data_IF_833448986841
#
_entry.id   IF_833448986841
#
_cell.length_a   1.000
_cell.length_b   1.000
_cell.length_c   1.000
_cell.angle_alpha   90.00
_cell.angle_beta   90.00
_cell.angle_gamma   90.00
#
_symmetry.space_group_name_H-M   'P 1'
#
loop_
_entity.id
_entity.type
_entity.pdbx_description
1 polymer ?
#
# COMPACT_ATOMS: atom_id res chain seq x y z
N UNK A 1 13.80 -17.09 -19.35
CA UNK A 1 12.86 -17.52 -18.75
C UNK A 1 13.10 -17.62 -16.79
N UNK A 2 14.29 -18.23 -16.79
CA UNK A 2 14.69 -18.70 -15.76
C UNK A 2 15.83 -17.48 -14.69
N UNK A 3 16.19 -16.65 -16.15
CA UNK A 3 16.69 -15.74 -15.08
C UNK A 3 16.01 -14.65 -14.62
N UNK A 4 14.64 -14.20 -14.38
CA UNK A 4 14.02 -13.14 -13.67
C UNK A 4 13.22 -13.59 -12.69
N UNK A 5 13.60 -15.20 -12.42
CA UNK A 5 13.00 -15.56 -10.87
C UNK A 5 14.42 -15.23 -9.89
N UNK A 6 15.60 -14.92 -10.25
CA UNK A 6 16.33 -14.17 -8.69
C UNK A 6 16.95 -12.89 -8.84
N UNK A 7 16.16 -12.36 -9.73
CA UNK A 7 16.00 -10.92 -10.07
C UNK A 7 15.40 -10.22 -8.71
N UNK A 8 15.67 -8.90 -8.29
CA UNK A 8 15.34 -8.30 -6.91
C UNK A 8 14.35 -7.83 -7.52
N UNK A 9 13.41 -7.77 -6.92
CA UNK A 9 11.89 -6.97 -7.01
C UNK A 9 11.83 -5.33 -6.51
N UNK A 10 11.06 -4.77 -7.21
CA UNK A 10 10.72 -3.28 -7.27
C UNK A 10 8.97 -3.03 -6.99
N UNK A 11 8.84 -2.75 -5.92
CA UNK A 11 6.99 -2.48 -5.92
C UNK A 11 6.80 -1.27 -5.75
N UNK A 12 5.55 -0.43 -6.95
CA UNK A 12 5.45 1.03 -6.53
C UNK A 12 4.04 0.88 -5.71
N UNK A 13 3.83 1.29 -4.85
CA UNK A 13 2.84 1.17 -3.73
C UNK A 13 1.97 2.80 -3.68
N UNK A 14 0.90 2.96 -4.12
CA UNK A 14 0.13 4.44 -3.44
C UNK A 14 -1.01 4.04 -2.61
N UNK A 15 -0.40 4.85 -1.46
CA UNK A 15 -1.44 4.73 -0.63
C UNK A 15 -2.46 5.83 -0.18
N UNK A 16 -3.20 5.75 -0.08
CA UNK A 16 -5.15 6.38 0.61
C UNK A 16 -5.20 6.84 -1.29
N UNK A 17 -5.77 5.81 -2.05
CA UNK A 17 -6.13 5.95 -3.69
C UNK A 17 -7.93 6.19 -3.03
N UNK A 18 -8.35 7.55 -3.64
CA UNK A 18 -9.70 7.73 -3.28
C UNK A 18 -9.93 8.63 -4.47
N UNK A 19 -10.91 9.46 -4.52
CA UNK A 19 -11.43 10.21 -5.51
C UNK A 19 -10.74 11.73 -5.24
N UNK A 20 -10.47 12.07 -3.67
CA UNK A 20 -9.93 13.38 -3.39
C UNK A 20 -9.05 13.33 -3.40
N UNK A 21 -8.02 12.53 -3.92
CA UNK A 21 -6.45 12.25 -3.24
C UNK A 21 -6.11 12.18 -5.01
N UNK A 22 -6.62 11.68 -5.64
CA UNK A 22 -6.41 11.33 -7.31
C UNK A 22 -5.44 12.61 -8.33
N UNK A 23 -6.02 13.96 -7.60
CA UNK A 23 -5.64 14.90 -8.43
C UNK A 23 -3.84 14.91 -8.40
N UNK A 24 -3.65 15.06 -6.78
CA UNK A 24 -2.35 15.14 -6.38
C UNK A 24 -1.32 14.04 -6.96
N UNK A 25 -1.97 12.49 -6.83
CA UNK A 25 -1.06 11.44 -7.78
C UNK A 25 -0.95 11.48 -9.35
N UNK A 26 -1.87 12.39 -10.54
CA UNK A 26 -2.05 12.22 -11.45
C UNK A 26 -0.72 12.83 -12.55
N UNK A 27 0.41 13.72 -12.05
CA UNK A 27 1.14 14.18 -12.53
C UNK A 27 2.25 12.94 -11.82
N UNK A 28 2.12 12.45 -11.26
CA UNK A 28 3.07 11.24 -10.63
C UNK A 28 3.40 10.03 -11.65
N UNK A 29 2.08 9.35 -12.01
CA UNK A 29 1.30 8.49 -12.53
C UNK A 29 1.64 8.63 -13.56
N UNK A 30 1.42 9.75 -14.63
CA UNK A 30 1.30 10.03 -15.81
C UNK A 30 3.02 9.80 -15.80
N UNK A 31 3.68 10.28 -15.16
CA UNK A 31 5.08 10.14 -15.64
C UNK A 31 5.83 8.61 -15.19
N UNK A 32 5.42 7.72 -14.45
CA UNK A 32 5.55 6.38 -14.26
C UNK A 32 4.93 5.63 -15.69
N UNK A 33 4.00 5.88 -16.13
CA UNK A 33 3.43 5.41 -17.67
C UNK A 33 4.28 6.01 -18.76
N UNK A 34 4.63 6.74 -18.54
CA UNK A 34 6.26 7.12 -19.65
C UNK A 34 7.41 5.87 -19.61
N UNK A 35 7.66 5.39 -18.33
CA UNK A 35 8.51 4.36 -18.16
C UNK A 35 8.52 3.12 -18.89
N UNK A 36 7.52 2.88 -18.91
CA UNK A 36 6.80 1.67 -19.73
C UNK A 36 6.65 -0.15 -18.70
N UNK A 37 5.74 -0.36 -19.01
CA UNK A 37 6.04 -1.60 -18.05
C UNK A 37 6.03 -2.03 -17.13
N UNK A 38 6.08 -0.42 -16.06
CA UNK A 38 5.92 -0.20 -14.46
C UNK A 38 4.46 -0.59 -13.70
N UNK A 39 4.61 -1.62 -13.42
CA UNK A 39 2.73 -1.49 -12.75
C UNK A 39 2.90 -1.04 -11.67
N UNK A 40 1.73 -0.65 -10.96
CA UNK A 40 1.73 -0.01 -9.79
C UNK A 40 0.58 -0.57 -8.67
N UNK A 41 0.36 -0.77 -7.44
CA UNK A 41 -0.27 -1.17 -6.51
C UNK A 41 -1.11 -0.05 -5.83
N UNK A 42 -2.13 -0.21 -6.20
CA UNK A 42 -2.93 0.96 -5.81
C UNK A 42 -3.81 0.66 -4.16
N UNK A 43 -3.71 1.06 -2.95
CA UNK A 43 -4.15 0.92 -2.20
C UNK A 43 -5.35 1.87 -1.85
N UNK A 44 -6.53 1.13 -1.80
CA UNK A 44 -8.16 1.69 -2.14
C UNK A 44 -8.75 1.98 -1.34
N UNK A 45 -9.28 3.27 -1.20
CA UNK A 45 -10.13 3.41 -0.20
C UNK A 45 -11.78 3.29 -0.30
N UNK A 46 -12.54 2.74 0.11
CA UNK A 46 -13.59 2.54 -0.49
C UNK A 46 -14.46 3.74 -0.21
N UNK A 47 -14.62 4.10 0.94
CA UNK A 47 -15.33 5.41 1.36
C UNK A 47 -14.21 6.55 2.10
N UNK A 48 -13.69 7.20 1.58
CA UNK A 48 -12.73 8.19 1.89
C UNK A 48 -13.01 9.21 3.00
N UNK A 49 -12.57 9.19 3.91
CA UNK A 49 -13.14 9.98 5.41
C UNK A 49 -14.88 10.06 5.69
N UNK A 50 -15.37 8.61 5.18
CA UNK A 50 -17.00 8.89 5.45
C UNK A 50 -17.57 9.97 4.14
N UNK A 51 -17.22 10.18 3.35
CA UNK A 51 -17.70 11.60 2.57
C UNK A 51 -17.34 11.11 1.15
N UNK A 52 -16.56 9.86 0.78
CA UNK A 52 -15.95 10.00 -0.99
C UNK A 52 -16.19 9.01 -0.98
N UNK A 53 -17.58 8.36 -1.09
CA UNK A 53 -17.65 7.02 -1.45
C UNK A 53 -17.59 6.21 -3.15
N UNK A 54 -17.07 5.54 -3.16
CA UNK A 54 -16.46 5.34 -4.71
C UNK A 54 -17.97 5.22 -5.46
N UNK A 55 -18.98 4.52 -5.12
CA UNK A 55 -19.70 4.12 -5.89
C UNK A 55 -20.57 5.46 -6.49
N UNK A 56 -20.48 6.55 -6.25
CA UNK A 56 -20.86 7.65 -6.15
C UNK A 56 -20.02 8.73 -7.19
N UNK A 57 -18.62 8.13 -7.75
CA UNK A 57 -17.55 8.28 -8.12
C UNK A 57 -17.31 7.69 -9.39
N UNK A 58 -18.33 7.45 -10.73
CA UNK A 58 -18.11 6.44 -12.17
C UNK A 58 -16.88 6.39 -12.71
N UNK A 59 -16.45 7.75 -12.91
CA UNK A 59 -15.12 8.14 -13.59
C UNK A 59 -14.17 7.38 -12.70
N UNK A 60 -14.27 7.69 -11.66
CA UNK A 60 -12.88 7.58 -10.85
C UNK A 60 -12.34 5.78 -10.85
N UNK A 61 -14.16 5.49 -10.73
CA UNK A 61 -14.41 3.94 -10.69
C UNK A 61 -13.48 3.12 -12.50
N UNK A 62 -14.28 4.08 -13.32
CA UNK A 62 -13.45 3.66 -15.01
C UNK A 62 -11.99 3.61 -14.59
N UNK A 63 -11.57 4.85 -14.12
CA UNK A 63 -10.09 4.67 -14.19
C UNK A 63 -9.32 3.54 -13.37
N UNK A 64 -9.63 3.34 -12.15
CA UNK A 64 -9.16 2.22 -11.40
C UNK A 64 -9.11 0.85 -12.28
N UNK A 65 -10.91 0.73 -13.44
CA UNK A 65 -10.76 -0.65 -14.11
C UNK A 65 -9.62 -0.09 -15.72
N UNK A 66 -9.32 0.73 -15.78
CA UNK A 66 -8.38 0.64 -16.61
C UNK A 66 -6.77 0.66 -16.01
N UNK A 67 -6.54 0.28 -15.38
CA UNK A 67 -5.43 0.46 -14.26
C UNK A 67 -5.48 -0.87 -14.48
N UNK A 68 -5.98 -1.73 -13.79
CA UNK A 68 -6.56 -3.47 -14.28
C UNK A 68 -5.48 -3.58 -15.21
N UNK A 69 -6.57 -3.30 -16.37
CA UNK A 69 -6.51 -3.49 -17.70
C UNK A 69 -5.10 -3.50 -17.89
N UNK A 70 -4.52 -2.26 -17.69
CA UNK A 70 -2.76 -2.03 -17.96
C UNK A 70 -1.74 -2.87 -17.17
N UNK A 71 -2.48 -3.87 -15.66
CA UNK A 71 -1.64 -4.73 -15.22
C UNK A 71 -1.23 -4.94 -14.09
N UNK A 72 -2.06 -3.26 -13.29
CA UNK A 72 -1.69 -2.91 -11.59
C UNK A 72 -2.54 -3.84 -11.02
N UNK A 73 -2.33 -3.56 -10.25
CA UNK A 73 -3.29 -4.48 -8.46
C UNK A 73 -3.85 -3.24 -8.08
N UNK A 74 -5.27 -3.61 -7.28
CA UNK A 74 -5.94 -2.89 -6.66
C UNK A 74 -5.57 -3.72 -5.48
N UNK A 75 -5.63 -3.59 -4.25
CA UNK A 75 -5.75 -3.55 -2.93
C UNK A 75 -6.63 -2.65 -2.04
N UNK A 76 -7.32 -2.86 -1.30
CA UNK A 76 -8.07 -2.84 0.32
C UNK A 76 -7.08 -1.80 1.04
N UNK A 77 -7.57 -0.65 1.56
CA UNK A 77 -7.11 -0.20 2.60
C UNK A 77 -8.03 0.76 3.04
N UNK A 78 -8.04 0.30 4.70
CA UNK A 78 -8.98 0.34 5.34
C UNK A 78 -10.65 0.40 4.64
N UNK A 79 -11.41 0.99 4.87
CA UNK A 79 -12.71 1.21 4.59
C UNK A 79 -12.77 2.71 4.51
N UNK A 80 -13.16 3.57 5.65
CA UNK A 80 -13.12 4.66 5.95
C UNK A 80 -11.98 5.44 6.06
N UNK A 81 -10.50 5.15 6.20
CA UNK A 81 -9.18 5.66 6.20
C UNK A 81 -9.60 6.70 7.37
N UNK A 82 -10.78 6.60 8.68
CA UNK A 82 -10.33 7.13 9.49
C UNK A 82 -10.91 7.02 11.04
N UNK A 83 -10.43 6.79 12.06
CA UNK A 83 -11.09 6.42 13.16
C UNK A 83 -11.36 7.87 14.30
N UNK A 84 -12.88 7.29 14.25
CA UNK A 84 -14.21 7.99 15.12
C UNK A 84 -14.02 7.17 16.71
N UNK A 85 -13.54 6.15 16.72
CA UNK A 85 -13.26 5.47 18.16
C UNK A 85 -13.59 6.48 19.23
N UNK A 86 -13.86 6.39 20.35
CA UNK A 86 -13.89 6.90 22.04
C UNK A 86 -12.24 7.08 22.23
N UNK A 87 -12.22 8.17 22.29
CA UNK A 87 -10.98 8.30 23.09
C UNK A 87 -10.86 7.17 24.75
N UNK A 88 -9.61 6.86 24.67
CA UNK A 88 -9.35 5.84 25.95
C UNK A 88 -8.62 6.63 26.87
N UNK A 89 -8.26 6.47 27.73
CA UNK A 89 -7.19 7.22 29.16
C UNK A 89 -6.30 6.17 29.21
N UNK A 90 -5.88 5.48 28.15
CA UNK A 90 -4.68 4.81 28.14
C UNK A 90 -3.65 6.13 27.54
N UNK A 91 -2.27 6.30 28.17
CA UNK A 91 -1.45 7.29 27.11
C UNK A 91 -1.12 6.88 25.78
N UNK A 92 -0.86 5.68 25.69
CA UNK A 92 -0.16 5.01 24.59
C UNK A 92 -1.40 5.35 23.24
N UNK A 93 -2.75 5.11 23.79
CA UNK A 93 -3.39 5.21 22.74
C UNK A 93 -3.60 6.87 22.38
N UNK A 94 -3.76 7.84 23.65
CA UNK A 94 -3.75 8.97 23.54
C UNK A 94 -2.76 9.74 22.27
N UNK A 95 -1.42 8.99 22.32
CA UNK A 95 -0.39 9.25 21.76
C UNK A 95 -0.39 9.09 20.30
N UNK A 96 -0.74 7.74 20.30
CA UNK A 96 -0.94 7.17 18.81
C UNK A 96 -2.31 7.87 18.14
N UNK A 97 -3.27 8.12 18.40
CA UNK A 97 -4.59 9.05 18.04
C UNK A 97 -3.78 10.03 17.99
N UNK A 98 -3.59 11.14 18.53
CA UNK A 98 -3.55 12.54 18.68
C UNK A 98 -2.21 13.04 18.12
N UNK A 99 -1.12 12.35 18.17
CA UNK A 99 0.30 12.97 17.91
C UNK A 99 0.89 11.82 16.59
N UNK A 100 0.35 10.74 16.37
CA UNK A 100 1.05 10.12 15.35
C UNK A 100 -0.20 9.57 14.08
N UNK A 101 -1.23 9.51 14.31
CA UNK A 101 -2.21 9.60 13.32
C UNK A 101 -3.84 9.56 13.73
N UNK A 102 -4.65 9.93 13.28
CA UNK A 102 -6.08 9.95 13.06
C UNK A 102 -6.97 8.75 12.12
N UNK A 103 -5.80 7.98 11.54
CA UNK A 103 -5.69 7.02 10.34
C UNK A 103 -6.07 4.99 11.11
N UNK A 104 -6.02 5.31 12.24
CA UNK A 104 -6.22 3.77 12.98
C UNK A 104 -7.28 3.46 13.18
N UNK A 105 -8.06 3.10 11.98
CA UNK A 105 -9.07 2.50 12.02
C UNK A 105 -9.70 1.10 12.64
N UNK A 106 -8.64 0.42 12.33
CA UNK A 106 -8.63 -0.92 12.55
C UNK A 106 -7.35 -1.51 13.81
N UNK A 107 -6.97 -0.62 14.59
CA UNK A 107 -6.30 -0.51 15.46
C UNK A 107 -6.46 -1.12 16.95
N UNK A 108 -8.14 -0.71 16.61
CA UNK A 108 -9.09 -1.65 18.60
C UNK A 108 -10.26 -2.04 17.86
N UNK A 109 -10.66 -2.72 16.61
CA UNK A 109 -11.46 -3.26 16.49
C UNK A 109 -11.40 -4.72 16.63
N UNK A 110 -12.58 -5.00 17.06
CA UNK A 110 -12.61 -6.32 17.79
C UNK A 110 -12.56 -7.59 16.13
N UNK A 111 -12.87 -8.80 16.41
CA UNK A 111 -12.83 -9.72 15.15
C UNK A 111 -13.86 -9.06 14.61
N UNK A 112 -15.52 -9.31 15.00
CA UNK A 112 -16.63 -8.80 14.63
C UNK A 112 -16.48 -7.68 13.42
N UNK A 113 -16.23 -6.56 14.71
CA UNK A 113 -16.14 -4.87 13.82
C UNK A 113 -15.33 -5.10 12.49
N UNK A 114 -14.23 -5.89 13.08
CA UNK A 114 -13.13 -5.80 11.99
C UNK A 114 -13.62 -6.51 10.28
N UNK A 115 -14.32 -8.07 10.73
CA UNK A 115 -14.71 -8.44 9.74
C UNK A 115 -15.90 -8.20 8.97
N UNK A 116 -16.71 -7.19 9.56
CA UNK A 116 -17.82 -6.31 8.83
C UNK A 116 -17.46 -5.51 8.07
N UNK A 117 -15.95 -4.41 8.49
CA UNK A 117 -15.72 -3.81 7.69
C UNK A 117 -14.54 -4.21 6.17
N UNK A 118 -14.34 -5.11 6.72
CA UNK A 118 -13.71 -6.20 5.47
C UNK A 118 -14.24 -6.79 4.60
N UNK A 119 -15.30 -7.03 4.79
CA UNK A 119 -16.94 -7.81 3.99
C UNK A 119 -16.96 -6.59 3.49
N UNK A 120 -17.82 -5.36 3.85
CA UNK A 120 -17.85 -4.15 3.15
C UNK A 120 -17.11 -3.45 1.91
N UNK A 121 -15.47 -3.74 2.12
CA UNK A 121 -14.73 -3.33 1.23
C UNK A 121 -14.87 -4.27 0.29
N UNK A 122 -14.48 -5.66 0.49
CA UNK A 122 -14.54 -6.88 -0.30
C UNK A 122 -15.48 -6.79 -1.53
N UNK A 123 -16.77 -6.80 -0.50
CA UNK A 123 -18.04 -6.98 -1.45
C UNK A 123 -18.20 -5.40 -2.33
N UNK A 124 -17.42 -3.71 -2.19
CA UNK A 124 -17.59 -3.15 -3.16
C UNK A 124 -16.79 -3.53 -4.23
N UNK A 125 -15.67 -4.04 -4.05
CA UNK A 125 -14.26 -4.91 -5.49
C UNK A 125 -15.04 -5.84 -6.24
N UNK A 126 -16.13 -6.71 -5.75
CA UNK A 126 -17.11 -7.55 -6.37
C UNK A 126 -17.71 -6.64 -7.34
N UNK A 127 -18.92 -5.41 -6.44
CA UNK A 127 -19.68 -5.27 -7.37
C UNK A 127 -18.90 -4.41 -8.78
N UNK A 128 -17.44 -3.86 -8.71
CA UNK A 128 -17.10 -3.54 -9.48
C UNK A 128 -16.41 -4.49 -10.38
N UNK A 129 -16.46 -5.77 -10.02
CA UNK A 129 -15.82 -6.90 -11.00
C UNK A 129 -14.43 -6.90 -10.57
N UNK A 130 -13.60 -6.10 -9.86
CA UNK A 130 -12.07 -5.81 -9.07
C UNK A 130 -11.68 -6.84 -8.14
N UNK A 131 -10.50 -7.57 -9.17
CA UNK A 131 -9.81 -8.58 -8.44
C UNK A 131 -9.19 -8.21 -7.05
N UNK A 132 -9.26 -8.71 -6.11
CA UNK A 132 -8.85 -8.02 -4.52
C UNK A 132 -8.01 -9.35 -3.94
N UNK A 133 -6.51 -9.29 -4.20
CA UNK A 133 -5.56 -9.93 -3.20
C UNK A 133 -5.05 -9.79 -1.94
N UNK A 134 -4.95 -8.65 -1.51
CA UNK A 134 -4.36 -7.83 -0.40
C UNK A 134 -5.37 -6.56 0.41
N UNK A 135 -4.55 -6.78 1.34
CA UNK A 135 -5.35 -5.85 2.60
C UNK A 135 -4.29 -4.77 3.37
N UNK A 136 -4.27 -4.01 3.30
CA UNK A 136 -3.35 -3.22 4.07
C UNK A 136 -3.89 -1.76 4.98
N UNK A 137 -3.74 -1.98 6.40
CA UNK A 137 -4.48 -1.34 7.10
C UNK A 137 -4.22 0.05 7.38
N UNK A 138 -4.54 1.04 7.32
CA UNK A 138 -4.20 2.38 7.55
C UNK A 138 -3.28 2.58 8.39
N UNK A 139 -1.75 3.25 8.06
CA UNK A 139 -0.86 3.71 9.44
C UNK A 139 -0.20 2.01 9.75
N UNK A 140 -0.33 1.23 9.15
CA UNK A 140 -0.25 -0.48 9.47
C UNK A 140 -0.58 -0.69 10.99
N UNK A 141 -1.56 -0.08 11.36
CA UNK A 141 -2.13 -0.50 12.66
C UNK A 141 -3.22 -1.44 12.55
N UNK A 142 -3.05 -2.54 12.78
CA UNK A 142 -4.22 -3.56 13.41
C UNK A 142 -4.21 -4.02 15.22
N UNK A 143 -5.44 -4.24 15.12
CA UNK A 143 -5.68 -5.14 16.76
C UNK A 143 -5.26 -6.39 16.07
N UNK A 144 -5.42 -7.44 17.55
CA UNK A 144 -5.60 -8.89 17.35
C UNK A 144 -6.88 -9.00 16.82
N UNK A 145 -8.17 -8.66 17.15
CA UNK A 145 -9.28 -8.86 15.80
C UNK A 145 -9.28 -9.06 14.95
N UNK A 146 -8.35 -7.86 14.44
CA UNK A 146 -8.05 -7.29 12.87
C UNK A 146 -7.26 -8.48 12.26
N UNK A 147 -6.71 -8.80 12.86
CA UNK A 147 -5.95 -10.26 12.18
C UNK A 147 -6.60 -11.86 12.39
N UNK A 148 -7.36 -11.43 13.34
CA UNK A 148 -8.22 -12.89 13.60
C UNK A 148 -9.75 -12.79 12.44
N UNK A 149 -9.55 -11.54 11.86
CA UNK A 149 -10.67 -11.43 10.97
C UNK A 149 -10.45 -11.62 9.62
N UNK A 150 -8.72 -11.59 9.42
CA UNK A 150 -8.12 -11.26 8.14
C UNK A 150 -7.88 -13.25 8.00
N UNK A 151 -7.72 -13.91 8.97
CA UNK A 151 -7.60 -15.35 9.03
C UNK A 151 -9.03 -15.96 8.02
N UNK A 152 -9.89 -15.34 8.34
CA UNK A 152 -10.91 -15.87 7.89
C UNK A 152 -11.66 -15.38 6.30
N UNK A 153 -11.01 -14.73 6.03
CA UNK A 153 -11.15 -14.31 4.58
C UNK A 153 -10.44 -14.31 3.26
N UNK A 154 -10.51 -14.70 2.47
CA UNK A 154 -10.49 -15.00 0.56
C UNK A 154 -9.15 -13.64 0.34
N UNK A 155 -8.23 -13.39 1.58
CA UNK A 155 -7.36 -12.89 1.23
C UNK A 155 -5.72 -12.90 0.87
N UNK A 156 -4.97 -13.00 0.26
CA UNK A 156 -3.87 -13.57 -0.14
C UNK A 156 -2.62 -12.96 0.68
N UNK A 157 -2.72 -11.72 1.30
CA UNK A 157 -1.67 -10.82 2.12
C UNK A 157 -1.95 -9.96 2.84
N UNK A 158 -1.28 -9.26 3.60
CA UNK A 158 -1.22 -8.05 4.34
C UNK A 158 -0.14 -7.36 4.52
N UNK A 159 0.21 -6.16 4.90
CA UNK A 159 1.64 -5.95 5.17
C UNK A 159 1.80 -4.65 5.78
N UNK A 160 2.93 -4.32 6.16
CA UNK A 160 3.45 -3.11 7.40
C UNK A 160 4.46 -1.99 6.39
N UNK A 161 5.47 -1.35 7.24
CA UNK A 161 6.12 -1.02 6.64
C UNK A 161 7.34 -1.91 6.39
N UNK A 162 7.73 -3.14 7.26
CA UNK A 162 9.26 -3.93 7.28
C UNK A 162 8.44 -5.31 6.19
N UNK A 163 7.25 -6.09 6.18
CA UNK A 163 6.94 -7.29 5.53
C UNK A 163 5.63 -7.22 5.17
N UNK A 164 5.50 -8.17 4.06
CA UNK A 164 4.51 -8.74 3.57
C UNK A 164 4.59 -10.08 3.80
N UNK A 165 2.80 -9.81 4.49
CA UNK A 165 2.18 -11.40 5.41
C UNK A 165 1.67 -12.09 4.31
N UNK A 166 2.22 -13.30 4.44
CA UNK A 166 1.03 -14.35 3.56
C UNK A 166 -0.12 -14.37 4.85
N UNK A 167 -1.39 -14.59 3.84
CA UNK A 167 -2.38 -15.38 4.65
C UNK A 167 -2.73 -16.69 4.28
N UNK A 168 -3.69 -17.03 5.50
CA UNK A 168 -4.29 -16.94 6.60
C UNK A 168 -3.14 -16.95 7.42
N UNK A 169 -1.88 -17.69 7.41
CA UNK A 169 -1.07 -17.81 8.82
C UNK A 169 0.02 -16.87 9.26
N UNK A 170 -0.25 -15.93 8.45
CA UNK A 170 0.63 -14.61 8.68
C UNK A 170 2.17 -14.82 8.47
N UNK A 171 2.71 -15.60 7.67
CA UNK A 171 4.22 -16.08 7.29
C UNK A 171 4.83 -14.18 6.45
N UNK A 172 5.79 -14.00 7.60
CA UNK A 172 6.31 -12.83 7.20
C UNK A 172 7.31 -13.10 6.23
N UNK A 173 7.20 -12.26 4.97
CA UNK A 173 8.51 -11.96 3.86
C UNK A 173 8.92 -10.93 4.36
N UNK A 174 10.17 -10.82 4.29
CA UNK A 174 11.17 -9.34 4.76
C UNK A 174 10.66 -8.44 3.10
N UNK A 175 9.89 -7.31 3.13
CA UNK A 175 9.95 -6.73 1.90
C UNK A 175 10.05 -4.90 2.75
N UNK A 176 10.89 -4.96 2.91
CA UNK A 176 10.84 -3.01 3.36
C UNK A 176 10.65 -1.98 2.30
N UNK A 177 9.95 -1.16 3.02
CA UNK A 177 9.29 -0.56 2.29
C UNK A 177 10.23 1.34 2.66
N UNK A 178 10.18 2.31 1.71
CA UNK A 178 10.34 3.56 1.51
C UNK A 178 9.55 4.14 2.03
N UNK A 179 9.48 5.58 2.54
CA UNK A 179 7.99 6.17 3.11
C UNK A 179 9.04 7.62 3.34
N UNK A 180 8.10 8.94 3.28
CA UNK A 180 8.42 10.15 3.58
C UNK A 180 7.40 10.56 4.66
N UNK A 181 8.07 11.30 5.10
CA UNK A 181 6.92 12.40 6.18
C UNK A 181 6.98 13.57 5.47
N UNK A 182 6.12 13.85 4.79
CA UNK A 182 6.00 15.12 3.78
C UNK A 182 5.37 16.44 4.48
N UNK A 183 4.81 16.47 5.60
CA UNK A 183 3.87 17.08 6.40
C UNK A 183 4.71 18.51 6.41
N UNK A 184 6.35 19.02 6.33
CA UNK A 184 7.01 19.63 6.69
C UNK A 184 8.00 20.01 5.62
N UNK A 185 8.93 20.72 5.83
CA UNK A 185 10.04 21.26 4.78
C UNK A 185 10.89 20.55 5.16
N UNK A 186 11.22 20.55 6.56
CA UNK A 186 12.35 19.87 7.12
C UNK A 186 12.45 18.54 7.24
N UNK A 187 11.25 18.17 7.26
CA UNK A 187 10.97 16.65 7.24
C UNK A 187 11.16 16.38 5.63
N UNK A 188 11.15 16.75 5.35
CA UNK A 188 11.07 16.10 3.56
C UNK A 188 12.88 16.01 2.99
N UNK A 189 13.37 16.98 3.45
CA UNK A 189 15.20 16.78 3.66
C UNK A 189 15.76 15.87 4.11
N UNK A 190 15.09 15.41 6.04
CA UNK A 190 15.36 14.47 6.31
C UNK A 190 14.82 13.27 6.00
N UNK A 191 13.68 13.38 5.07
CA UNK A 191 13.18 11.47 4.29
C UNK A 191 13.90 11.14 3.49
N UNK A 192 14.39 12.50 2.66
CA UNK A 192 15.13 12.42 1.53
C UNK A 192 16.92 11.85 2.09
N UNK A 193 17.19 12.10 3.11
CA UNK A 193 18.99 11.81 3.30
C UNK A 193 18.52 10.22 4.18
N UNK A 194 17.31 9.96 5.17
CA UNK A 194 17.03 8.51 5.47
C UNK A 194 16.87 7.70 4.03
N UNK A 195 16.14 8.23 3.16
CA UNK A 195 15.85 7.05 2.06
C UNK A 195 16.68 6.60 1.71
N UNK A 196 17.93 8.08 0.83
CA UNK A 196 19.21 7.45 0.35
C UNK A 196 19.86 6.50 1.41
N UNK A 197 20.23 6.75 2.59
CA UNK A 197 20.77 6.12 2.95
C UNK A 197 20.27 4.22 3.67
N UNK A 198 19.05 4.30 3.42
CA UNK A 198 18.00 3.15 3.17
C UNK A 198 18.39 1.96 2.11
N UNK A 199 17.91 3.42 0.82
CA UNK A 199 17.92 2.46 -0.51
C UNK A 199 19.45 1.82 -0.42
N UNK A 200 20.52 2.99 -0.26
CA UNK A 200 21.67 2.02 -0.44
C UNK A 200 21.74 0.47 0.61
N UNK A 201 21.50 0.72 2.07
CA UNK A 201 21.62 -0.56 2.86
C UNK A 201 20.68 -1.67 2.27
N UNK A 202 19.89 -1.17 1.55
CA UNK A 202 18.93 -2.00 1.11
C UNK A 202 19.28 -2.86 -0.55
N UNK A 203 20.17 -2.41 -1.03
CA UNK A 203 21.07 -2.77 -2.05
C UNK A 203 20.55 -4.44 -2.69
N UNK A 204 20.84 -5.29 -1.79
CA UNK A 204 20.93 -6.39 -2.35
C UNK A 204 19.65 -7.35 -1.58
N UNK A 205 18.36 -6.45 -1.14
CA UNK A 205 17.42 -6.90 -0.26
C UNK A 205 16.70 -7.49 -1.62
N UNK A 206 16.19 -8.23 -1.40
CA UNK A 206 15.19 -9.14 -2.86
C UNK A 206 14.23 -8.77 -3.17
N UNK A 207 13.83 -7.61 -2.53
CA UNK A 207 12.53 -6.39 -2.91
C UNK A 207 13.04 -5.42 -1.99
N UNK A 208 12.38 -4.01 -2.78
CA UNK A 208 12.33 -2.96 -2.08
C UNK A 208 10.91 -2.40 -2.35
N UNK A 209 9.86 -1.91 -1.41
CA UNK A 209 8.88 -1.57 -1.62
C UNK A 209 8.73 0.40 -1.76
N UNK A 210 8.34 1.05 -2.64
CA UNK A 210 8.49 2.13 -2.69
C UNK A 210 6.24 3.06 -2.40
N UNK A 211 6.34 3.22 -0.72
CA UNK A 211 5.41 3.99 -0.12
C UNK A 211 4.92 5.42 -0.73
N UNK A 212 3.98 5.69 -2.09
CA UNK A 212 3.36 6.84 -1.90
C UNK A 212 2.61 7.54 -0.68
N UNK A 213 2.50 8.66 -0.54
CA UNK A 213 1.23 9.24 -0.26
C UNK A 213 0.56 10.82 -0.78
N UNK A 214 -0.71 10.95 -0.98
CA UNK A 214 -0.98 11.96 -1.68
C UNK A 214 -0.55 13.52 -1.32
N UNK A 215 0.13 13.33 0.24
CA UNK A 215 1.05 14.63 0.41
C UNK A 215 2.04 14.55 0.06
N UNK A 216 2.77 13.47 -0.30
CA UNK A 216 4.14 14.13 -1.04
C UNK A 216 4.09 14.26 -2.42
N UNK A 217 2.81 13.58 -3.07
CA UNK A 217 2.83 14.21 -4.81
C UNK A 217 2.34 15.37 -4.61
N UNK A 218 1.89 16.41 -3.76
CA UNK A 218 1.70 17.81 -3.87
C UNK A 218 2.53 18.84 -4.14
N UNK A 219 4.24 18.41 -3.66
CA UNK A 219 4.89 18.73 -3.29
C UNK A 219 6.00 18.44 -5.13
N UNK A 220 6.44 19.11 -6.01
CA UNK A 220 7.59 18.91 -7.02
C UNK A 220 8.68 18.05 -6.61
N UNK A 221 9.31 18.71 -5.54
CA UNK A 221 10.66 18.37 -5.06
C UNK A 221 10.62 16.73 -4.61
N UNK A 222 9.63 16.10 -4.14
CA UNK A 222 9.43 14.98 -3.61
C UNK A 222 8.95 13.86 -4.92
N UNK A 223 8.10 14.47 -5.72
CA UNK A 223 7.69 13.47 -7.61
C UNK A 223 8.97 13.92 -7.80
N UNK A 224 9.96 14.45 -7.81
CA UNK A 224 10.78 14.83 -8.91
C UNK A 224 11.97 13.56 -7.88
N UNK A 225 11.74 13.60 -6.60
CA UNK A 225 12.47 12.80 -5.90
C UNK A 225 12.24 11.19 -5.93
N UNK A 226 11.03 10.83 -5.58
CA UNK A 226 10.44 9.82 -6.39
C UNK A 226 10.56 8.96 -7.24
N UNK A 227 10.55 9.82 -8.54
CA UNK A 227 10.20 9.46 -9.93
C UNK A 227 11.92 8.88 -10.12
N UNK A 228 13.00 9.67 -9.67
CA UNK A 228 14.35 9.48 -9.81
C UNK A 228 15.13 8.18 -9.06
N UNK A 229 14.30 8.20 -8.19
CA UNK A 229 14.75 6.81 -7.07
C UNK A 229 14.10 5.50 -7.52
N UNK A 230 12.68 5.77 -8.41
CA UNK A 230 12.38 4.42 -9.38
C UNK A 230 13.15 4.47 -10.09
N UNK A 231 13.56 5.14 -11.29
CA UNK A 231 14.48 5.03 -12.22
C UNK A 231 15.69 4.72 -11.85
N UNK A 232 16.38 5.41 -11.06
CA UNK A 232 17.55 4.33 -10.26
C UNK A 232 17.43 2.88 -10.09
N UNK A 233 16.54 2.62 -9.44
CA UNK A 233 16.34 1.23 -9.08
C UNK A 233 16.10 0.45 -10.38
N UNK A 234 15.41 0.93 -10.81
CA UNK A 234 15.01 0.14 -12.47
C UNK A 234 16.17 -0.01 -13.11
N UNK A 235 16.82 0.83 -13.40
CA UNK A 235 18.36 0.51 -14.11
C UNK A 235 19.44 -0.05 -13.33
N UNK A 236 19.63 0.08 -12.09
CA UNK A 236 19.96 -0.74 -11.31
C UNK A 236 19.46 -2.72 -11.12
N UNK A 237 18.80 -2.98 -12.74
CA UNK A 237 17.86 -3.99 -12.71
C UNK A 237 17.26 -4.55 -11.47
N UNK A 238 16.10 -3.83 -11.03
CA UNK A 238 15.37 -4.05 -9.98
C UNK A 238 13.94 -4.20 -10.76
N UNK A 239 13.12 -5.50 -11.07
CA UNK A 239 12.17 -5.66 -12.00
C UNK A 239 11.16 -5.72 -11.17
N UNK A 240 10.30 -4.70 -11.54
CA UNK A 240 9.11 -3.60 -11.12
C UNK A 240 8.13 -4.70 -11.21
N UNK A 241 6.85 -4.45 -10.39
CA UNK A 241 6.46 -5.72 -10.25
C UNK A 241 5.26 -5.28 -9.17
N UNK A 242 3.71 -5.73 -8.86
CA UNK A 242 2.65 -6.04 -7.99
C UNK A 242 3.09 -6.56 -6.86
N UNK A 243 2.77 -5.82 -5.03
CA UNK A 243 2.40 -7.09 -4.49
C UNK A 243 1.98 -8.46 -4.63
N UNK A 244 0.89 -9.05 -5.07
CA UNK A 244 0.47 -9.87 -5.53
C UNK A 244 1.16 -10.58 -6.51
N UNK A 245 1.94 -9.95 -7.35
CA UNK A 245 3.09 -10.77 -8.47
C UNK A 245 4.18 -11.35 -7.60
N UNK A 246 4.32 -10.11 -6.93
CA UNK A 246 5.33 -10.74 -5.95
C UNK A 246 5.45 -12.03 -4.63
N UNK A 247 4.36 -11.90 -4.20
CA UNK A 247 3.87 -13.00 -3.43
C UNK A 247 3.86 -14.00 -4.11
N UNK A 248 3.08 -14.37 -5.24
CA UNK A 248 3.10 -15.30 -6.27
C UNK A 248 4.61 -16.07 -6.45
N UNK A 249 5.16 -15.26 -6.77
CA UNK A 249 7.14 -15.74 -7.32
C UNK A 249 7.14 -16.05 -6.23
N UNK A 250 7.15 -16.14 -4.56
CA UNK A 250 7.55 -16.30 -3.36
C UNK A 250 7.00 -17.44 -3.16
N UNK A 251 5.80 -17.45 -3.51
CA UNK A 251 4.90 -18.88 -2.95
C UNK A 251 5.52 -20.09 -4.39
N UNK A 252 5.68 -19.74 -5.22
CA UNK A 252 6.39 -21.36 -6.41
C UNK A 252 7.59 -21.21 -5.66
N UNK A 253 8.39 -20.45 -5.43
CA UNK A 253 9.97 -20.79 -4.60
C UNK A 253 9.57 -21.95 -3.30
N UNK A 254 8.76 -21.47 -2.26
CA UNK A 254 8.26 -22.65 -1.59
C UNK A 254 7.98 -24.11 -2.11
N UNK A 255 7.15 -23.57 -2.83
CA UNK A 255 6.50 -25.22 -3.49
C UNK A 255 7.54 -25.92 -4.26
N UNK A 256 8.60 -25.48 -4.37
CA UNK A 256 9.77 -26.05 -5.77
C UNK A 256 10.69 -26.87 -4.96
N UNK A 257 11.01 -25.61 -3.51
CA UNK A 257 11.76 -26.25 -2.53
C UNK A 257 11.45 -27.65 -1.76
N UNK A 258 10.11 -27.58 -1.71
CA UNK A 258 9.32 -29.08 -0.75
C UNK A 258 9.43 -30.43 -1.60
#
# INVERSE_FOLDING_TARGET
MVESMNSPALLLVLHDVAPPTWADYQPFVKAVDALDGVPITWLVVPDFHKHNNLDAHPQFCRLLSNRLARGDELALHGYFHYDDGPMTSNPRDWFMRRLYTHEGEFYRLSQEAALALLRSGIEMFRRHDWPLEGFVAPAWLMSQGTRQALRQLPLSYTSDSQHLYRLPDFTALEAPGLVWSARGTWRRVVSKLVSDCRVQRWQQAPVIRLGLHPVDMRHEFSRRYWLQTLERLLDNGRVPMTKAQWLALQNDRVGRAA
#
